data_IF_475215218776
#
_entry.id   IF_475215218776
#
_cell.length_a   1.000
_cell.length_b   1.000
_cell.length_c   1.000
_cell.angle_alpha   90.00
_cell.angle_beta   90.00
_cell.angle_gamma   90.00
#
_symmetry.space_group_name_H-M   'P 1'
#
loop_
_entity.id
_entity.type
_entity.pdbx_description
1 polymer ?
#
# COMPACT_ATOMS: atom_id res chain seq x y z
N UNK A 1 -16.07 -14.79 -7.90
CA UNK A 1 -16.40 -13.65 -7.59
C UNK A 1 -15.71 -12.84 -7.88
N UNK A 2 -15.31 -11.72 -8.25
CA UNK A 2 -14.51 -11.07 -8.04
C UNK A 2 -15.48 -9.97 -6.90
N UNK A 3 -14.53 -9.56 -6.09
CA UNK A 3 -14.88 -8.56 -5.14
C UNK A 3 -14.20 -6.97 -5.53
N UNK A 4 -15.13 -6.00 -6.36
CA UNK A 4 -14.20 -4.61 -6.67
C UNK A 4 -14.27 -4.09 -5.46
N UNK A 5 -13.20 -3.66 -4.98
CA UNK A 5 -12.82 -2.88 -4.09
C UNK A 5 -12.82 -1.34 -4.28
N UNK A 6 -13.44 -0.03 -4.15
CA UNK A 6 -13.08 0.87 -4.17
C UNK A 6 -11.88 1.86 -3.95
N UNK A 7 -11.32 2.49 -4.23
CA UNK A 7 -10.34 3.26 -3.92
C UNK A 7 -10.34 3.64 -2.32
N UNK A 8 -11.17 4.16 -1.44
CA UNK A 8 -10.75 3.99 -0.04
C UNK A 8 -10.58 2.50 0.26
N UNK A 9 -11.37 1.68 0.34
CA UNK A 9 -11.19 0.06 0.37
C UNK A 9 -10.07 0.04 0.63
N UNK A 10 -9.49 -0.08 -0.92
CA UNK A 10 -8.02 -0.45 -1.40
C UNK A 10 -6.88 0.41 -0.43
N UNK A 11 -7.30 1.65 0.00
CA UNK A 11 -6.39 2.03 0.49
C UNK A 11 -5.99 1.46 1.75
N UNK A 12 -6.58 1.10 2.27
CA UNK A 12 -7.69 0.60 3.89
C UNK A 12 -6.65 -0.96 3.91
N UNK A 13 -6.60 -1.40 2.79
CA UNK A 13 -6.26 -2.53 2.60
C UNK A 13 -4.77 -2.55 2.51
N UNK A 14 -4.43 -1.62 1.73
CA UNK A 14 -3.11 -1.47 1.61
C UNK A 14 -2.38 -1.22 2.59
N UNK A 15 -2.96 -0.63 3.57
CA UNK A 15 -2.01 -0.04 5.20
C UNK A 15 -2.32 -1.49 5.98
N UNK A 16 -3.18 -2.28 5.63
CA UNK A 16 -3.44 -3.02 6.72
C UNK A 16 -2.21 -4.37 6.27
N UNK A 17 -1.95 -4.28 4.65
CA UNK A 17 -0.65 -5.23 4.61
C UNK A 17 0.35 -4.51 4.89
N UNK A 18 0.76 -3.29 5.00
CA UNK A 18 1.58 -2.54 5.13
C UNK A 18 2.10 -3.22 6.88
N UNK A 19 1.19 -2.98 7.69
CA UNK A 19 1.05 -3.00 8.99
C UNK A 19 1.71 -4.03 9.67
N UNK A 20 1.09 -5.88 8.55
CA UNK A 20 1.50 -7.06 8.76
C UNK A 20 2.53 -7.53 8.34
N UNK A 21 3.36 -6.80 7.78
CA UNK A 21 4.58 -7.86 7.26
C UNK A 21 5.52 -6.97 8.24
N UNK A 22 6.71 -8.01 7.99
CA UNK A 22 7.86 -7.82 8.83
C UNK A 22 8.81 -7.16 7.49
N UNK A 23 8.91 -7.21 6.39
CA UNK A 23 9.89 -6.58 5.15
C UNK A 23 9.10 -5.85 4.62
N UNK A 24 9.93 -4.53 3.56
CA UNK A 24 9.41 -4.31 2.89
C UNK A 24 8.37 -4.69 1.45
N UNK A 25 6.85 -4.35 1.25
CA UNK A 25 6.38 -4.93 0.06
C UNK A 25 6.64 -3.95 -1.13
N UNK A 26 7.38 -4.39 -2.15
CA UNK A 26 7.22 -3.53 -3.43
C UNK A 26 6.23 -3.47 -4.07
N UNK A 27 6.21 -2.33 -5.04
CA UNK A 27 5.07 -1.93 -5.82
C UNK A 27 4.60 -2.77 -6.14
N UNK A 28 5.28 -3.76 -7.40
CA UNK A 28 4.95 -4.54 -7.87
C UNK A 28 3.88 -5.65 -6.90
N UNK A 29 4.52 -6.74 -5.93
CA UNK A 29 3.81 -6.84 -5.09
C UNK A 29 3.07 -6.61 -4.57
N UNK A 30 2.44 -4.98 -4.13
CA UNK A 30 1.34 -4.64 -3.50
C UNK A 30 0.21 -4.56 -4.71
N UNK A 31 0.55 -4.49 -5.88
CA UNK A 31 -0.21 -4.33 -7.10
C UNK A 31 -1.04 -6.03 -7.59
N UNK A 32 -0.34 -6.93 -7.07
CA UNK A 32 -0.45 -8.38 -7.30
C UNK A 32 -1.40 -8.60 -6.47
N UNK A 33 -0.93 -8.28 -4.79
CA UNK A 33 -1.82 -8.75 -3.67
C UNK A 33 -3.57 -7.99 -4.06
N UNK A 34 -3.42 -6.49 -4.73
CA UNK A 34 -4.39 -6.10 -4.39
C UNK A 34 -5.31 -5.97 -6.04
N UNK A 35 -4.60 -6.87 -6.98
CA UNK A 35 -5.48 -6.99 -8.38
C UNK A 35 -5.29 -5.40 -8.74
N UNK A 36 -4.45 -4.57 -9.14
CA UNK A 36 -4.72 -3.37 -9.50
C UNK A 36 -3.02 -3.29 -10.18
N UNK A 37 -3.37 -1.96 -11.29
CA UNK A 37 -1.65 -1.82 -11.63
C UNK A 37 -0.69 -0.99 -10.46
N UNK A 38 0.36 -1.16 -11.04
CA UNK A 38 1.59 -0.66 -10.61
C UNK A 38 1.40 0.99 -10.08
N UNK A 39 1.01 1.46 -11.13
CA UNK A 39 0.66 2.93 -11.14
C UNK A 39 -0.39 3.04 -10.14
N UNK A 40 -1.54 2.49 -9.86
CA UNK A 40 -2.82 2.52 -9.35
C UNK A 40 -2.08 2.74 -7.58
N UNK A 41 -1.09 1.56 -7.31
CA UNK A 41 -0.78 1.62 -6.34
C UNK A 41 0.31 2.68 -5.81
N UNK A 42 0.85 3.27 -6.77
CA UNK A 42 1.57 4.42 -6.45
C UNK A 42 0.87 5.87 -6.43
N UNK A 43 -0.25 5.80 -7.09
CA UNK A 43 -1.40 7.15 -6.44
C UNK A 43 -1.91 6.61 -5.22
N UNK A 44 -2.18 5.76 -4.64
CA UNK A 44 -2.50 5.37 -3.27
C UNK A 44 -1.33 5.76 -2.36
N UNK A 45 -0.33 5.21 -2.60
CA UNK A 45 0.69 5.62 -1.70
C UNK A 45 0.80 7.10 -1.54
N UNK A 46 0.58 7.69 -2.83
CA UNK A 46 0.93 9.39 -2.64
C UNK A 46 -0.54 10.00 -1.65
N UNK A 47 -1.15 9.55 -2.16
CA UNK A 47 -2.83 9.67 -1.07
C UNK A 47 -2.68 9.59 0.24
N UNK A 48 -2.12 7.98 0.60
CA UNK A 48 -2.49 7.80 1.88
C UNK A 48 -0.91 9.27 2.77
N UNK A 49 -0.09 9.20 1.71
CA UNK A 49 0.93 10.29 2.60
C UNK A 49 0.32 11.61 2.82
N UNK A 50 -0.57 11.67 2.13
CA UNK A 50 -1.42 13.55 1.68
C UNK A 50 -2.36 13.21 3.39
N UNK A 51 -2.54 12.06 3.71
CA UNK A 51 -3.22 11.71 4.56
C UNK A 51 -2.83 11.36 6.11
N UNK A 52 -1.31 11.58 5.97
CA UNK A 52 -0.83 11.52 7.17
C UNK A 52 -0.17 10.23 7.40
N UNK A 53 -0.91 9.37 6.51
CA UNK A 53 -0.09 8.32 6.65
C UNK A 53 1.57 7.60 6.55
N UNK A 54 2.30 7.81 7.20
CA UNK A 54 3.52 7.59 6.92
C UNK A 54 4.05 6.37 6.56
N UNK A 55 4.54 6.22 4.65
CA UNK A 55 4.71 5.06 4.60
C UNK A 55 6.48 5.85 3.73
N UNK A 56 7.53 4.74 4.30
CA UNK A 56 8.79 4.79 3.82
C UNK A 56 9.15 4.10 2.16
N UNK A 57 9.46 4.80 1.58
CA UNK A 57 10.01 3.97 0.56
C UNK A 57 11.43 3.66 0.69
N UNK A 58 11.41 2.47 0.61
CA UNK A 58 13.36 1.73 0.40
C UNK A 58 13.60 1.27 -0.77
N UNK A 59 14.67 0.75 -0.74
CA UNK A 59 15.40 -0.19 -2.61
C UNK A 59 14.23 -1.42 -2.63
N UNK A 60 13.47 -2.12 -1.19
CA UNK A 60 13.01 -3.49 -1.28
C UNK A 60 11.39 -3.51 -1.44
N UNK A 61 10.94 -1.92 -1.11
CA UNK A 61 9.49 -1.40 -1.43
C UNK A 61 9.10 -0.65 -0.43
N UNK A 62 7.89 -0.67 0.05
CA UNK A 62 7.05 0.21 1.06
C UNK A 62 7.29 -0.43 2.32
N UNK A 63 7.14 0.48 3.42
CA UNK A 63 7.05 0.10 5.10
C UNK A 63 6.33 1.06 5.39
N UNK A 64 5.49 1.03 6.38
CA UNK A 64 5.04 2.02 7.61
C UNK A 64 6.51 2.20 8.20
N UNK A 65 6.04 3.50 8.77
CA UNK A 65 7.04 4.10 9.57
C UNK A 65 6.54 4.07 11.06
N UNK A 66 7.21 3.10 11.52
CA UNK A 66 6.38 2.64 12.87
C UNK A 66 5.97 3.29 13.90
N UNK A 67 4.78 3.85 14.18
CA UNK A 67 4.62 4.67 15.00
C UNK A 67 4.67 4.01 16.65
N UNK A 68 4.93 4.12 16.86
CA UNK A 68 4.58 3.76 18.26
C UNK A 68 3.93 3.45 19.46
#
# INVERSE_FOLDING_TARGET
>A
MGIIMNGEERRGKLVELLKNTESPLSGTRLSRLLHVSRQVIVNDIALLRAANVDILSTNKGYLLSAPV
#
